data_IF_316241503810
#
_entry.id   IF_316241503810
#
_cell.length_a   1.000
_cell.length_b   1.000
_cell.length_c   1.000
_cell.angle_alpha   90.00
_cell.angle_beta   90.00
_cell.angle_gamma   90.00
#
_symmetry.space_group_name_H-M   'P 1'
#
loop_
_entity.id
_entity.type
_entity.pdbx_description
1 polymer ?
#
# COMPACT_ATOMS: atom_id res chain seq x y z
N UNK A 1 -6.47 -7.41 -12.13
CA UNK A 1 -5.52 -7.97 -12.81
C UNK A 1 -5.52 -8.62 -14.06
N UNK A 2 -5.08 -8.59 -15.19
CA UNK A 2 -5.29 -8.76 -16.67
C UNK A 2 -5.33 -10.21 -17.01
N UNK A 3 -6.47 -10.56 -17.80
CA UNK A 3 -6.14 -12.35 -17.65
C UNK A 3 -5.15 -12.47 -19.27
N UNK A 4 -5.50 -13.52 -19.54
CA UNK A 4 -4.27 -14.50 -20.46
C UNK A 4 -4.50 -13.56 -22.37
N UNK A 5 -6.07 -13.34 -21.80
CA UNK A 5 -6.24 -12.56 -23.62
C UNK A 5 -5.26 -10.91 -23.47
N UNK A 6 -5.76 -10.32 -22.44
CA UNK A 6 -5.01 -8.98 -22.58
C UNK A 6 -3.59 -9.14 -22.33
N UNK A 7 -2.66 -10.44 -21.84
CA UNK A 7 -1.19 -10.25 -22.47
C UNK A 7 -1.04 -10.24 -23.34
N UNK A 8 -1.53 -11.37 -24.29
CA UNK A 8 -1.34 -11.51 -25.52
C UNK A 8 -1.83 -10.16 -26.75
N UNK A 9 -2.85 -9.63 -25.77
CA UNK A 9 -3.09 -8.25 -27.07
C UNK A 9 -1.68 -7.23 -26.46
N UNK A 10 -1.21 -6.86 -25.05
CA UNK A 10 0.20 -6.51 -24.91
C UNK A 10 0.93 -6.69 -25.67
N UNK A 11 1.75 -8.05 -25.87
CA UNK A 11 2.69 -8.31 -26.76
C UNK A 11 2.41 -8.02 -28.07
N UNK A 12 1.39 -8.42 -28.83
CA UNK A 12 1.61 -7.93 -30.02
C UNK A 12 1.38 -6.11 -29.84
N UNK A 13 0.62 -5.67 -29.31
CA UNK A 13 1.20 -3.79 -28.70
C UNK A 13 2.60 -3.38 -28.90
N UNK A 14 3.10 -4.24 -28.20
CA UNK A 14 4.56 -4.28 -28.19
C UNK A 14 5.46 -4.51 -29.23
N UNK A 15 5.06 -4.80 -30.05
CA UNK A 15 5.72 -5.26 -31.54
C UNK A 15 5.98 -4.38 -32.54
N UNK A 16 4.43 -3.59 -32.76
CA UNK A 16 4.44 -2.47 -33.45
C UNK A 16 5.37 -1.58 -33.14
N UNK A 17 5.31 -0.81 -34.50
CA UNK A 17 7.00 0.60 -34.73
C UNK A 17 6.72 1.02 -33.84
N UNK A 18 5.41 2.11 -33.19
CA UNK A 18 5.34 3.35 -32.38
C UNK A 18 4.66 1.95 -30.74
N UNK A 19 5.57 1.32 -30.40
CA UNK A 19 5.31 1.04 -29.50
C UNK A 19 4.92 1.44 -27.87
N UNK A 20 4.79 1.33 -26.82
CA UNK A 20 4.07 2.51 -25.99
C UNK A 20 5.34 1.87 -24.64
N UNK A 21 5.69 2.53 -23.83
CA UNK A 21 6.53 2.65 -22.82
C UNK A 21 5.01 1.63 -21.89
N UNK A 22 5.61 0.46 -21.19
CA UNK A 22 4.77 0.22 -20.56
C UNK A 22 5.67 -0.33 -19.38
N UNK A 23 4.69 -0.28 -17.95
CA UNK A 23 5.46 -0.47 -16.61
C UNK A 23 4.27 -0.77 -15.77
N UNK A 24 5.09 -1.90 -15.12
CA UNK A 24 3.92 -2.75 -14.40
C UNK A 24 4.54 -3.02 -13.03
N UNK A 25 3.40 -2.73 -11.91
CA UNK A 25 4.02 -2.91 -10.50
C UNK A 25 3.41 -4.06 -9.81
N UNK A 26 4.01 -5.11 -9.19
CA UNK A 26 3.30 -6.29 -8.93
C UNK A 26 4.10 -6.87 -7.73
N UNK A 27 3.39 -7.21 -6.52
CA UNK A 27 3.09 -7.52 -5.17
C UNK A 27 3.26 -9.01 -5.17
N UNK A 28 3.39 -9.72 -6.35
CA UNK A 28 3.08 -11.32 -6.00
C UNK A 28 4.10 -12.01 -6.41
N UNK A 29 4.59 -12.80 -5.88
CA UNK A 29 5.10 -14.21 -5.92
C UNK A 29 4.79 -14.77 -7.83
N UNK A 30 4.70 -16.55 -6.91
CA UNK A 30 3.94 -16.96 -7.83
C UNK A 30 2.54 -17.40 -7.77
N UNK A 31 2.43 -16.97 -8.97
CA UNK A 31 0.88 -17.35 -8.36
C UNK A 31 -0.20 -17.63 -10.09
N UNK A 32 -1.21 -18.48 -10.08
CA UNK A 32 -1.87 -18.79 -10.65
C UNK A 32 -2.39 -17.55 -12.19
N UNK A 33 -2.12 -17.90 -13.31
CA UNK A 33 -2.44 -16.99 -14.39
C UNK A 33 -4.49 -17.04 -14.60
N UNK A 34 -4.85 -15.44 -14.75
CA UNK A 34 -5.89 -15.64 -14.49
C UNK A 34 -6.45 -15.83 -15.73
N UNK A 35 -7.57 -17.08 -15.69
CA UNK A 35 -8.01 -17.43 -17.32
C UNK A 35 -7.09 -19.33 -17.34
N UNK A 36 -6.60 -19.23 -16.54
CA UNK A 36 -5.75 -20.50 -16.58
C UNK A 36 -5.62 -21.34 -15.70
N UNK A 37 -5.34 -22.35 -15.74
CA UNK A 37 -4.59 -23.59 -14.46
C UNK A 37 -3.28 -23.49 -14.02
N UNK A 38 -2.44 -22.63 -15.45
CA UNK A 38 -0.79 -22.54 -15.11
C UNK A 38 -0.60 -21.75 -14.21
N UNK A 39 0.45 -21.81 -12.87
CA UNK A 39 1.01 -21.06 -12.18
C UNK A 39 2.16 -20.53 -12.88
N UNK A 40 2.54 -18.91 -12.26
CA UNK A 40 3.91 -18.80 -13.25
C UNK A 40 4.20 -17.55 -12.47
N UNK A 41 6.11 -17.39 -12.36
CA UNK A 41 6.08 -15.83 -11.63
C UNK A 41 5.34 -15.00 -12.01
N UNK A 42 5.06 -14.06 -10.98
CA UNK A 42 4.48 -12.65 -11.16
C UNK A 42 2.93 -13.27 -11.61
N UNK A 43 2.49 -14.10 -12.07
CA UNK A 43 1.17 -14.54 -12.64
C UNK A 43 1.03 -13.96 -14.03
N UNK A 44 2.40 -13.38 -14.80
CA UNK A 44 2.88 -13.04 -16.01
C UNK A 44 2.66 -14.59 -17.16
N UNK A 45 2.46 -14.34 -18.61
CA UNK A 45 2.80 -15.63 -19.19
C UNK A 45 4.37 -15.70 -19.52
N UNK A 46 5.21 -16.51 -20.10
CA UNK A 46 6.59 -16.60 -19.64
C UNK A 46 6.72 -15.98 -21.13
N UNK A 47 6.12 -15.94 -22.41
CA UNK A 47 6.35 -14.72 -23.38
C UNK A 47 6.54 -13.83 -23.10
N UNK A 48 5.81 -13.23 -22.15
CA UNK A 48 5.92 -11.51 -21.69
C UNK A 48 7.00 -11.37 -20.58
N UNK A 49 7.54 -12.69 -19.39
CA UNK A 49 8.14 -12.38 -18.77
C UNK A 49 9.73 -12.44 -19.36
N UNK A 50 10.23 -13.13 -20.62
CA UNK A 50 11.28 -12.77 -21.41
C UNK A 50 11.38 -11.60 -22.11
N UNK A 51 10.72 -10.88 -22.01
CA UNK A 51 10.68 -9.22 -23.04
C UNK A 51 10.67 -8.11 -22.15
N UNK A 52 10.60 -8.04 -20.89
CA UNK A 52 10.16 -7.67 -19.46
C UNK A 52 11.69 -7.42 -18.69
N UNK A 53 11.90 -6.33 -18.66
CA UNK A 53 13.23 -6.07 -17.55
C UNK A 53 12.81 -5.77 -15.72
N UNK A 54 12.73 -6.70 -15.29
CA UNK A 54 12.12 -7.10 -13.88
C UNK A 54 13.31 -6.41 -12.76
N UNK A 55 12.56 -5.35 -12.22
CA UNK A 55 13.25 -4.82 -11.35
C UNK A 55 12.54 -5.15 -9.81
N UNK A 56 13.45 -5.74 -8.73
CA UNK A 56 13.66 -5.74 -7.53
C UNK A 56 13.46 -4.67 -6.52
N UNK A 57 12.16 -4.17 -6.02
CA UNK A 57 12.07 -3.28 -4.50
C UNK A 57 13.04 -3.83 -3.97
N UNK A 58 13.42 -3.27 -3.01
CA UNK A 58 14.20 -3.18 -1.58
C UNK A 58 13.30 -2.43 -0.17
N UNK A 59 12.78 -2.78 0.42
CA UNK A 59 12.31 -2.14 1.57
C UNK A 59 13.15 -0.39 2.11
N UNK A 60 12.48 0.73 1.96
CA UNK A 60 13.15 1.69 2.51
C UNK A 60 14.31 1.88 3.64
N UNK A 61 15.03 1.99 3.66
CA UNK A 61 15.95 2.71 5.56
C UNK A 61 15.44 4.04 6.09
N UNK A 62 16.12 3.94 7.41
CA UNK A 62 14.92 5.15 8.11
C UNK A 62 15.36 6.31 7.96
N UNK A 63 16.78 6.40 7.00
CA UNK A 63 16.73 7.49 6.88
C UNK A 63 16.51 8.27 5.43
N UNK A 64 16.02 7.00 4.32
CA UNK A 64 15.06 7.29 2.94
C UNK A 64 13.77 7.85 3.47
N UNK A 65 13.12 7.21 4.29
CA UNK A 65 12.16 6.86 4.96
C UNK A 65 11.87 8.56 5.50
N UNK A 66 12.77 8.88 6.21
CA UNK A 66 13.22 10.54 6.64
C UNK A 66 12.45 11.64 5.83
N UNK A 67 13.84 10.97 4.44
CA UNK A 67 13.75 12.10 3.40
C UNK A 67 12.08 12.11 2.43
N UNK A 68 11.90 10.50 2.31
CA UNK A 68 10.43 10.73 1.82
C UNK A 68 9.53 11.48 2.24
N UNK A 69 9.40 11.06 3.34
CA UNK A 69 8.38 12.19 4.27
C UNK A 69 8.34 13.58 4.26
N UNK A 70 9.64 13.95 4.27
CA UNK A 70 10.10 15.61 4.24
C UNK A 70 9.93 15.98 3.00
N UNK A 71 10.07 15.69 2.15
CA UNK A 71 9.80 15.33 0.61
C UNK A 71 7.83 15.33 0.01
N UNK A 72 7.04 14.57 0.76
CA UNK A 72 5.71 14.58 0.77
C UNK A 72 4.92 15.61 1.80
N UNK A 73 5.91 15.88 2.52
CA UNK A 73 4.89 17.28 3.57
C UNK A 73 5.10 18.58 2.77
N UNK A 74 6.17 18.46 1.84
CA UNK A 74 6.66 19.66 1.41
C UNK A 74 5.59 19.70 0.01
N UNK A 75 5.77 18.85 -0.58
CA UNK A 75 4.24 18.73 -1.69
C UNK A 75 3.09 18.56 -1.08
N UNK A 76 2.38 18.66 0.47
CA UNK A 76 1.07 18.87 0.74
C UNK A 76 0.98 20.30 1.58
N UNK A 77 2.57 21.15 1.34
CA UNK A 77 2.50 22.30 2.53
C UNK A 77 2.04 22.27 3.93
N UNK A 78 3.00 21.17 4.28
CA UNK A 78 2.70 20.73 5.64
C UNK A 78 3.39 21.37 6.30
N UNK A 79 3.45 22.30 7.10
CA UNK A 79 5.09 22.36 8.33
C UNK A 79 4.86 21.27 9.54
N UNK A 80 6.17 20.61 9.28
CA UNK A 80 6.62 19.60 10.20
C UNK A 80 7.46 19.80 10.97
N UNK A 81 7.38 20.03 12.39
CA UNK A 81 8.36 19.43 13.20
C UNK A 81 9.61 18.84 13.31
N UNK A 82 10.39 18.65 13.68
CA UNK A 82 11.05 18.07 13.48
C UNK A 82 11.33 16.39 14.26
N UNK A 83 10.95 16.95 15.75
CA UNK A 83 10.60 15.99 16.34
C UNK A 83 9.42 15.09 16.20
N UNK A 84 8.35 15.89 15.35
CA UNK A 84 7.11 15.42 14.78
C UNK A 84 7.27 14.36 13.47
N UNK A 85 8.74 14.54 12.76
CA UNK A 85 9.04 14.19 11.52
C UNK A 85 10.00 12.66 12.10
N UNK A 86 10.78 12.84 13.21
CA UNK A 86 11.41 11.80 13.93
C UNK A 86 10.66 10.41 14.18
N UNK A 87 9.47 10.69 14.89
CA UNK A 87 7.71 9.92 15.43
C UNK A 87 7.67 9.26 13.92
N UNK A 88 7.09 9.83 13.24
CA UNK A 88 6.40 9.94 12.02
C UNK A 88 7.45 8.65 11.17
N UNK A 89 8.67 8.83 10.95
CA UNK A 89 9.73 8.05 10.31
C UNK A 89 9.77 6.55 11.34
N UNK A 90 9.39 6.48 12.85
CA UNK A 90 9.80 5.47 13.54
C UNK A 90 8.49 4.67 13.35
N UNK A 91 7.46 5.55 13.44
CA UNK A 91 5.80 4.90 13.11
C UNK A 91 5.84 4.04 11.38
N UNK A 92 6.71 4.65 10.65
CA UNK A 92 6.92 4.22 8.96
C UNK A 92 7.76 3.24 9.26
N UNK A 93 8.42 2.54 9.74
CA UNK A 93 9.56 1.33 9.97
C UNK A 93 8.74 0.18 10.94
N UNK A 94 7.85 0.19 11.80
CA UNK A 94 6.89 -0.17 12.78
C UNK A 94 5.72 -0.74 11.86
N UNK A 95 4.95 0.01 10.94
CA UNK A 95 3.60 -0.14 10.53
C UNK A 95 3.63 0.14 8.71
N UNK A 96 3.93 1.01 7.87
CA UNK A 96 3.97 0.63 6.66
C UNK A 96 4.42 2.42 6.61
N UNK A 97 4.53 2.71 5.75
CA UNK A 97 5.46 4.13 4.75
C UNK A 97 3.48 4.87 4.26
N UNK A 98 3.14 3.97 3.52
CA UNK A 98 1.90 4.38 3.42
C UNK A 98 0.43 4.77 4.16
N UNK A 99 1.01 4.13 5.30
CA UNK A 99 0.17 4.83 6.42
C UNK A 99 0.42 5.78 7.10
N UNK A 100 1.87 6.09 7.27
CA UNK A 100 2.41 7.14 8.05
C UNK A 100 2.24 8.36 6.49
N UNK A 101 1.95 8.10 5.47
CA UNK A 101 1.56 9.65 4.68
C UNK A 101 0.10 9.75 5.33
N UNK A 102 -0.57 8.45 4.87
CA UNK A 102 -1.64 9.42 5.18
C UNK A 102 -2.11 9.99 6.17
N UNK A 103 -1.22 9.90 7.47
CA UNK A 103 -1.01 10.20 8.60
C UNK A 103 -0.76 11.56 8.93
N UNK A 104 0.21 12.59 7.87
CA UNK A 104 0.72 13.82 7.49
C UNK A 104 -0.35 14.12 7.66
N UNK A 105 -1.20 13.93 6.66
CA UNK A 105 -2.50 14.90 6.33
C UNK A 105 -3.64 14.97 6.89
N UNK A 106 -3.83 13.64 7.74
CA UNK A 106 -4.89 14.07 8.80
C UNK A 106 -4.20 14.85 9.99
N UNK A 107 -2.61 14.91 10.31
CA UNK A 107 -2.17 15.40 11.39
C UNK A 107 -2.31 16.53 11.46
N UNK A 108 -1.85 17.11 9.77
CA UNK A 108 -2.48 18.07 9.51
C UNK A 108 -3.52 19.26 9.63
N UNK A 109 -4.43 18.47 9.37
CA UNK A 109 -6.10 18.59 10.04
C UNK A 109 -6.33 19.20 11.10
N UNK A 110 -5.54 18.19 11.79
CA UNK A 110 -5.74 18.54 13.51
C UNK A 110 -4.67 19.75 14.18
N UNK A 111 -3.50 20.15 13.38
CA UNK A 111 -2.78 21.02 13.80
C UNK A 111 -3.82 22.20 13.19
N UNK A 112 -4.40 22.64 11.97
CA UNK A 112 -5.13 23.51 11.48
C UNK A 112 -6.39 23.40 12.97
N UNK A 113 -7.19 22.49 13.30
CA UNK A 113 -8.34 22.53 14.16
C UNK A 113 -7.78 23.44 15.10
N UNK A 114 -6.51 23.28 15.75
CA UNK A 114 -6.14 23.82 17.06
C UNK A 114 -5.65 25.26 16.40
N UNK A 115 -5.57 25.78 15.12
CA UNK A 115 -5.18 26.91 14.90
C UNK A 115 -3.50 27.16 15.24
N UNK A 116 -3.03 25.97 14.77
CA UNK A 116 -1.15 26.22 14.62
C UNK A 116 -0.91 25.74 13.61
N UNK A 117 0.12 26.43 12.67
CA UNK A 117 0.78 26.50 11.74
C UNK A 117 1.59 25.36 11.34
N UNK A 118 2.04 24.39 12.76
CA UNK A 118 3.16 23.36 12.35
C UNK A 118 2.28 22.16 13.17
N UNK A 119 2.51 21.07 12.71
CA UNK A 119 2.27 19.74 13.21
C UNK A 119 3.12 19.74 14.27
N UNK A 120 2.69 19.26 15.48
CA UNK A 120 3.33 18.64 16.76
C UNK A 120 3.33 17.15 16.71
N UNK A 121 4.28 16.68 17.63
CA UNK A 121 4.12 15.06 18.34
C UNK A 121 2.66 15.19 19.08
N UNK A 122 2.20 15.68 19.36
CA UNK A 122 1.26 15.55 20.38
C UNK A 122 -0.03 15.90 19.10
N UNK A 123 -0.12 16.34 17.90
CA UNK A 123 -0.98 16.08 17.09
C UNK A 123 -0.94 14.63 16.26
N UNK A 124 0.22 13.89 15.64
CA UNK A 124 0.49 12.86 15.58
C UNK A 124 0.10 11.93 15.93
N UNK A 125 0.07 11.62 17.31
CA UNK A 125 -0.05 10.87 18.69
C UNK A 125 -1.72 10.83 18.68
N UNK A 126 -2.64 12.07 18.58
CA UNK A 126 -3.90 12.18 18.67
C UNK A 126 -4.88 11.44 17.39
N UNK A 127 -3.77 11.70 16.17
CA UNK A 127 -4.40 11.14 15.03
C UNK A 127 -4.43 9.43 14.67
N UNK A 128 -3.11 9.20 15.25
CA UNK A 128 -2.06 7.78 15.56
C UNK A 128 -3.50 6.91 16.51
N UNK A 129 -4.27 7.67 17.70
CA UNK A 129 -5.01 6.52 17.92
C UNK A 129 -6.49 6.46 18.27
N UNK A 130 -6.99 7.31 17.38
CA UNK A 130 -7.97 7.21 16.31
C UNK A 130 -8.25 6.45 15.05
N UNK A 131 -7.00 6.01 14.42
CA UNK A 131 -6.58 4.82 13.52
C UNK A 131 -6.60 3.87 13.96
N UNK A 132 -5.83 3.84 15.22
CA UNK A 132 -5.71 1.93 16.07
C UNK A 132 -7.12 1.72 17.11
N UNK A 133 -7.81 2.78 17.05
CA UNK A 133 -9.27 1.93 17.47
C UNK A 133 -10.26 1.93 16.24
N UNK A 134 -9.91 2.85 14.80
CA UNK A 134 -10.65 2.17 13.70
C UNK A 134 -9.84 1.00 13.15
N UNK A 135 -9.01 0.59 13.56
CA UNK A 135 -8.16 -0.90 12.89
C UNK A 135 -8.29 -2.15 13.82
N UNK A 136 -9.13 -1.90 15.00
CA UNK A 136 -9.13 -2.57 15.68
C UNK A 136 -11.03 -2.86 16.19
N UNK A 137 -11.37 -1.97 15.27
CA UNK A 137 -13.01 -2.43 15.00
C UNK A 137 -13.62 -3.21 14.12
N UNK A 138 -12.13 -2.97 12.95
CA UNK A 138 -12.41 -3.45 11.76
C UNK A 138 -11.93 -5.29 11.56
N UNK A 139 -10.90 -5.63 12.55
CA UNK A 139 -10.67 -6.71 12.71
C UNK A 139 -11.74 -7.38 13.76
N UNK A 140 -11.95 -6.65 14.64
CA UNK A 140 -13.04 -7.10 15.33
C UNK A 140 -14.52 -7.29 14.25
N UNK A 141 -14.84 -6.90 13.70
CA UNK A 141 -16.15 -6.97 12.93
C UNK A 141 -15.23 -8.61 11.38
N UNK A 142 -14.44 -8.34 11.22
CA UNK A 142 -13.78 -9.73 10.26
C UNK A 142 -13.81 -10.85 11.16
N UNK A 143 -13.36 -11.00 12.59
CA UNK A 143 -13.56 -12.00 13.15
C UNK A 143 -15.17 -12.45 13.25
N UNK A 144 -15.88 -11.00 13.80
CA UNK A 144 -16.91 -11.82 13.92
C UNK A 144 -17.83 -12.42 12.50
N UNK A 145 -17.20 -11.60 11.44
CA UNK A 145 -18.38 -12.78 10.41
C UNK A 145 -17.62 -14.09 9.94
N UNK A 146 -16.16 -14.52 10.40
CA UNK A 146 -15.44 -15.53 10.27
C UNK A 146 -16.27 -16.73 11.10
N UNK A 147 -16.11 -15.94 12.31
CA UNK A 147 -17.13 -16.89 13.48
C UNK A 147 -18.33 -17.20 13.00
N UNK A 148 -19.15 -16.30 12.69
CA UNK A 148 -20.97 -16.16 11.84
C UNK A 148 -20.59 -17.56 11.15
N UNK A 149 -19.80 -16.95 9.52
CA UNK A 149 -19.80 -18.18 8.57
C UNK A 149 -19.63 -19.48 9.23
N UNK A 150 -18.79 -19.92 10.03
CA UNK A 150 -18.17 -21.06 11.17
C UNK A 150 -19.39 -21.83 11.42
N UNK A 151 -20.41 -20.98 12.46
CA UNK A 151 -21.32 -20.89 12.94
C UNK A 151 -22.67 -21.68 11.42
N UNK A 152 -22.21 -21.18 10.60
CA UNK A 152 -23.50 -21.17 9.78
C UNK A 152 -23.37 -22.95 9.19
N UNK A 153 -22.14 -23.13 8.54
CA UNK A 153 -21.38 -24.17 8.08
C UNK A 153 -21.52 -25.51 9.17
N UNK A 154 -21.64 -25.18 10.92
CA UNK A 154 -21.91 -26.28 11.25
C UNK A 154 -23.70 -26.69 11.84
N UNK A 155 -24.11 -25.77 11.47
CA UNK A 155 -25.82 -25.61 11.76
C UNK A 155 -26.25 -26.64 10.22
N UNK A 156 -25.24 -26.51 9.11
CA UNK A 156 -25.72 -27.81 7.47
C UNK A 156 -25.31 -28.30 8.06
N UNK A 157 -24.47 -29.31 8.66
CA UNK A 157 -23.95 -31.06 8.66
C UNK A 157 -24.67 -31.81 10.03
N UNK A 158 -25.82 -31.02 10.39
CA UNK A 158 -26.13 -31.97 12.08
C UNK A 158 -28.00 -31.79 10.88
#
# INVERSE_FOLDING_TARGET
>A
MLDIECFSFLNRALETELAPLVVMASNRGQTRIRGTRFTSPHGLPIDLLDRILIISTKPYSGDEIKRILSIRAQEEDVNLKQEALEVLARMAMETSLRYTINLITTAHLAARRRKADEVDVADVRRVYSMYFFFTDLQIYSLMRSAVFSTCKSMRQNL
#
